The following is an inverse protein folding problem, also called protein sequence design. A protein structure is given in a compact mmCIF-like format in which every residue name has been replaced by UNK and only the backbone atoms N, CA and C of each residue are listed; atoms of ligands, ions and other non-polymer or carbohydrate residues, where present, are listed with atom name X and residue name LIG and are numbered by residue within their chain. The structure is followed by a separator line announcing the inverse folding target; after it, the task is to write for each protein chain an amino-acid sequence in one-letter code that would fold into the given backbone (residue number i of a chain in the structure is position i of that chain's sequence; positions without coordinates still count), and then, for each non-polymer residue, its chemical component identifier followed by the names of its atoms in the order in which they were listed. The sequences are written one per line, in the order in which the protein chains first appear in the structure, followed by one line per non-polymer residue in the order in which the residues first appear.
data_IF_557127414570
#
_entry.id   IF_557127414570
#
_cell.length_a   1.000
_cell.length_b   1.000
_cell.length_c   1.000
_cell.angle_alpha   90.00
_cell.angle_beta   90.00
_cell.angle_gamma   90.00
#
_symmetry.space_group_name_H-M   'P 1'
#
loop_
_entity.id
_entity.type
_entity.pdbx_description
1 polymer ?
#
# COMPACT_ATOMS: atom_id res chain seq x y z
N UNK A 1 -5.36 25.05 14.66
CA UNK A 1 -6.20 24.86 13.26
C UNK A 1 -4.76 23.89 11.96
N UNK A 2 -4.32 25.33 11.54
CA UNK A 2 -3.30 24.47 10.30
C UNK A 2 -2.76 22.97 10.93
N UNK A 3 -2.39 23.41 12.21
CA UNK A 3 -1.67 21.36 12.43
C UNK A 3 -2.64 20.32 12.84
N UNK A 4 -3.98 20.86 13.26
CA UNK A 4 -5.01 19.70 12.49
C UNK A 4 -5.54 19.36 11.27
N UNK A 5 -5.11 19.82 10.67
CA UNK A 5 -5.65 19.88 8.93
C UNK A 5 -4.00 19.24 8.63
N UNK A 6 -2.99 19.01 8.69
CA UNK A 6 -1.73 18.48 8.74
C UNK A 6 -2.12 17.18 8.81
N UNK A 7 -2.51 17.12 10.30
CA UNK A 7 -2.64 15.55 11.08
C UNK A 7 -3.79 15.00 10.30
N UNK A 8 -4.61 15.58 9.81
CA UNK A 8 -5.74 14.86 9.08
C UNK A 8 -5.38 14.46 7.73
N UNK A 9 -5.06 15.17 6.98
CA UNK A 9 -4.16 14.75 5.54
C UNK A 9 -3.34 13.97 5.39
N UNK A 10 -2.44 13.67 6.84
CA UNK A 10 -1.74 13.00 6.66
C UNK A 10 -2.32 11.50 7.44
N UNK A 11 -3.34 11.38 7.99
CA UNK A 11 -4.37 10.15 8.48
C UNK A 11 -5.26 10.10 7.20
N UNK A 12 -5.31 10.98 6.21
CA UNK A 12 -6.20 10.50 4.88
C UNK A 12 -5.17 10.29 4.17
N UNK A 13 -3.78 10.14 3.64
CA UNK A 13 -3.12 9.85 2.96
C UNK A 13 -2.50 8.52 3.39
N UNK A 14 -2.01 7.95 4.98
CA UNK A 14 -2.07 6.80 5.36
C UNK A 14 -3.20 5.60 5.10
N UNK A 15 -4.60 6.54 5.51
CA UNK A 15 -5.68 5.43 5.43
C UNK A 15 -6.02 5.21 3.49
N UNK A 16 -5.66 6.30 2.80
CA UNK A 16 -5.48 5.90 1.31
C UNK A 16 -4.62 4.58 0.61
N UNK A 17 -3.37 4.63 1.45
CA UNK A 17 -2.17 3.66 0.79
C UNK A 17 -2.74 2.53 1.62
N UNK A 18 -3.38 2.32 2.53
CA UNK A 18 -4.08 0.86 3.03
C UNK A 18 -5.19 0.12 2.68
N UNK A 19 -5.91 1.54 2.05
CA UNK A 19 -6.87 0.86 1.41
C UNK A 19 -6.39 0.34 -0.05
N UNK A 20 -5.52 1.04 -0.70
CA UNK A 20 -4.99 0.51 -2.09
C UNK A 20 -4.31 -0.36 -1.63
N UNK A 21 -3.64 -0.70 -0.80
CA UNK A 21 -2.72 -2.02 -0.69
C UNK A 21 -3.91 -3.10 0.00
N UNK A 22 -4.46 -2.87 0.68
CA UNK A 22 -5.87 -4.15 0.82
C UNK A 22 -6.70 -4.32 -0.43
N UNK A 23 -7.22 -3.53 -1.35
CA UNK A 23 -7.79 -3.54 -2.73
C UNK A 23 -6.94 -4.53 -3.90
N UNK A 24 -5.48 -4.00 -3.72
CA UNK A 24 -4.07 -5.01 -4.21
C UNK A 24 -4.11 -6.36 -4.20
N UNK A 25 -4.42 -6.39 -2.66
CA UNK A 25 -3.58 -7.70 -1.92
C UNK A 25 -4.85 -8.63 -1.84
N UNK A 26 -6.52 -8.20 -2.23
CA UNK A 26 -7.63 -9.05 -2.24
C UNK A 26 -7.91 -9.28 -4.26
N UNK A 27 -7.44 -8.30 -4.83
CA UNK A 27 -7.58 -8.49 -6.28
C UNK A 27 -6.61 -9.84 -6.69
N UNK A 28 -5.53 -10.10 -6.03
CA UNK A 28 -4.53 -10.67 -6.09
C UNK A 28 -4.49 -12.21 -5.41
N UNK A 29 -5.21 -12.35 -5.05
CA UNK A 29 -5.85 -13.73 -4.27
C UNK A 29 -6.82 -13.75 -4.97
N UNK A 30 -7.72 -13.38 -5.70
CA UNK A 30 -9.09 -13.68 -5.96
C UNK A 30 -8.60 -14.83 -7.61
N UNK A 31 -7.44 -13.38 -7.92
CA UNK A 31 -5.99 -13.69 -9.55
C UNK A 31 -5.85 -15.58 -9.16
N UNK A 32 -5.38 -15.81 -7.67
CA UNK A 32 -4.99 -16.54 -7.44
C UNK A 32 -5.88 -17.62 -7.41
N UNK A 33 -6.63 -17.68 -6.98
CA UNK A 33 -7.81 -18.62 -5.92
C UNK A 33 -9.09 -19.24 -7.59
N UNK A 34 -8.86 -18.03 -8.80
CA UNK A 34 -9.49 -18.22 -9.77
C UNK A 34 -8.62 -19.45 -10.66
N UNK A 35 -7.20 -19.88 -10.45
CA UNK A 35 -6.27 -20.69 -11.07
C UNK A 35 -5.98 -20.00 -12.57
N UNK A 36 -5.98 -18.64 -12.74
CA UNK A 36 -5.62 -18.04 -14.06
C UNK A 36 -4.51 -17.54 -13.67
N UNK A 37 -3.56 -18.44 -15.31
CA UNK A 37 -2.26 -17.78 -15.63
C UNK A 37 -1.48 -18.21 -14.51
N UNK A 38 -0.43 -18.87 -14.01
CA UNK A 38 0.80 -19.70 -13.39
C UNK A 38 1.60 -18.14 -13.08
N UNK A 39 1.90 -17.11 -14.82
CA UNK A 39 2.52 -16.15 -14.55
C UNK A 39 2.11 -14.93 -13.98
N UNK A 40 1.34 -14.76 -13.97
CA UNK A 40 0.06 -13.71 -13.80
C UNK A 40 0.20 -13.82 -11.79
N UNK A 41 0.32 -15.14 -11.68
CA UNK A 41 0.63 -15.32 -9.98
C UNK A 41 2.05 -15.18 -9.57
N UNK A 42 2.67 -15.83 -10.08
CA UNK A 42 3.97 -15.19 -10.11
C UNK A 42 4.75 -13.91 -10.00
N UNK A 43 3.92 -13.00 -11.06
CA UNK A 43 4.50 -11.32 -11.35
C UNK A 43 3.77 -10.89 -10.60
N UNK A 44 2.28 -11.16 -9.72
CA UNK A 44 1.52 -10.78 -8.74
C UNK A 44 2.06 -10.53 -7.21
N UNK A 45 3.10 -11.68 -7.51
CA UNK A 45 3.43 -11.91 -5.85
C UNK A 45 4.45 -11.45 -5.84
N UNK A 46 5.37 -11.16 -7.10
CA UNK A 46 6.72 -10.57 -6.64
C UNK A 46 6.07 -8.78 -6.30
N UNK A 47 5.25 -8.81 -7.29
CA UNK A 47 4.70 -7.36 -7.31
C UNK A 47 4.34 -6.69 -5.40
N UNK A 48 3.25 -7.83 -5.23
CA UNK A 48 3.07 -7.62 -3.97
C UNK A 48 3.65 -7.43 -3.04
N UNK A 49 4.94 -8.74 -2.59
CA UNK A 49 6.24 -8.56 -2.17
C UNK A 49 6.75 -7.04 -2.46
N UNK A 50 6.70 -6.68 -3.33
CA UNK A 50 7.45 -5.23 -3.62
C UNK A 50 6.65 -4.00 -2.87
N UNK A 51 5.36 -4.49 -3.29
CA UNK A 51 4.64 -3.06 -2.66
C UNK A 51 4.49 -3.32 -0.76
N UNK A 52 3.95 -4.61 -0.16
CA UNK A 52 4.28 -4.54 1.52
C UNK A 52 5.96 -4.21 1.74
N UNK A 53 6.71 -4.00 1.00
CA UNK A 53 8.21 -3.77 1.25
C UNK A 53 9.02 -2.41 1.36
N UNK A 54 8.28 -1.66 -0.29
CA UNK A 54 8.19 -0.43 -0.22
C UNK A 54 7.33 0.41 0.81
N UNK A 55 6.11 0.10 0.55
CA UNK A 55 4.89 0.91 0.22
C UNK A 55 5.28 1.70 2.18
N UNK A 56 5.42 0.99 3.37
CA UNK A 56 6.00 1.03 4.33
C UNK A 56 7.13 1.80 4.33
N UNK A 57 8.17 1.73 4.33
CA UNK A 57 9.24 2.60 4.17
C UNK A 57 9.10 3.55 3.58
N UNK A 58 8.44 3.68 2.68
CA UNK A 58 7.97 5.45 1.98
C UNK A 58 7.03 6.04 3.01
N UNK A 59 6.23 5.26 3.40
CA UNK A 59 5.10 6.15 4.51
C UNK A 59 6.14 6.54 5.51
N UNK A 60 6.77 5.26 6.18
CA UNK A 60 7.99 5.83 7.26
C UNK A 60 9.06 7.43 7.09
N UNK A 61 9.67 7.09 5.96
CA UNK A 61 10.07 8.85 5.30
C UNK A 61 9.87 9.83 5.14
N UNK A 62 8.10 9.60 4.55
CA UNK A 62 7.40 10.78 4.21
C UNK A 62 7.14 10.82 5.54
N UNK A 63 6.41 10.54 6.74
CA UNK A 63 6.19 10.49 7.67
C UNK A 63 7.37 11.11 8.33
N UNK A 64 8.50 10.48 8.49
CA UNK A 64 9.47 11.46 9.20
C UNK A 64 9.87 13.02 8.14
N UNK A 65 10.02 12.94 7.51
CA UNK A 65 10.31 14.49 6.73
C UNK A 65 9.18 15.61 7.04
N UNK A 66 7.73 14.81 7.84
CA UNK A 66 6.83 16.23 8.51
C UNK A 66 7.40 16.24 10.01
N UNK A 67 8.17 15.95 10.39
CA UNK A 67 8.46 15.52 12.03
C UNK A 67 9.77 16.61 12.01
N UNK A 68 10.74 16.66 10.92
CA UNK A 68 11.92 17.55 10.72
C UNK A 68 11.30 18.56 10.35
#
# INVERSE_FOLDING_TARGET
MVELIFSALRLLGALWMVATFIVVAGCFVRLVGEGKDLVGVLFGSIFLWVIIGVMPVVVAKMAWRFVS
#
